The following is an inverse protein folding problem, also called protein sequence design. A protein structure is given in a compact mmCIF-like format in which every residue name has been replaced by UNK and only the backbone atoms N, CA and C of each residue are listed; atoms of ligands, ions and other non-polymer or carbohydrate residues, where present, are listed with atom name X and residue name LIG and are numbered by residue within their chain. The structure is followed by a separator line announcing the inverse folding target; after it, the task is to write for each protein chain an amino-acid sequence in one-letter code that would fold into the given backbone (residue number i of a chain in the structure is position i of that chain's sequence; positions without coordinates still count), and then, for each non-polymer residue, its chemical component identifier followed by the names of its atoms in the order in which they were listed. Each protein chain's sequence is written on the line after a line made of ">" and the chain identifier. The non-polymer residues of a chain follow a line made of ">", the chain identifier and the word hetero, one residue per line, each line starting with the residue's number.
data_IF_067943459227
#
_entry.id   IF_067943459227
#
_cell.length_a   1.000
_cell.length_b   1.000
_cell.length_c   1.000
_cell.angle_alpha   90.00
_cell.angle_beta   90.00
_cell.angle_gamma   90.00
#
_symmetry.space_group_name_H-M   'P 1'
#
loop_
_entity.id
_entity.type
_entity.pdbx_description
1 polymer ?
#
# COMPACT_ATOMS: atom_id res chain seq x y z
N UNK A 1 16.54 -29.97 -15.88
CA UNK A 1 16.96 -29.31 -14.19
C UNK A 1 15.72 -28.18 -14.53
N UNK A 2 14.60 -28.41 -13.39
CA UNK A 2 13.77 -27.17 -12.98
C UNK A 2 13.90 -25.83 -12.86
N UNK A 3 14.15 -24.94 -13.50
CA UNK A 3 14.99 -23.72 -12.76
C UNK A 3 14.44 -22.93 -11.18
N UNK A 4 14.95 -22.72 -10.42
CA UNK A 4 15.18 -22.33 -9.30
C UNK A 4 14.69 -20.72 -9.27
N UNK A 5 13.60 -20.44 -9.13
CA UNK A 5 13.52 -18.56 -8.94
C UNK A 5 13.32 -18.34 -7.60
N UNK A 6 14.14 -17.27 -6.80
CA UNK A 6 14.81 -17.00 -5.83
C UNK A 6 14.41 -15.37 -5.96
N UNK A 7 13.44 -15.61 -5.03
CA UNK A 7 12.67 -13.72 -4.51
C UNK A 7 13.20 -13.62 -2.98
N UNK A 8 13.00 -11.98 -2.84
CA UNK A 8 12.75 -11.52 -1.53
C UNK A 8 11.90 -10.42 -1.86
N UNK A 9 10.91 -10.64 -1.09
CA UNK A 9 9.70 -10.32 0.04
C UNK A 9 10.20 -9.46 1.09
N UNK A 10 9.66 -7.85 0.51
CA UNK A 10 9.66 -6.76 2.22
C UNK A 10 7.63 -7.30 2.71
N UNK A 11 7.58 -7.53 3.04
CA UNK A 11 6.18 -6.86 4.34
C UNK A 11 6.36 -6.10 5.19
N UNK A 12 6.18 -4.31 5.08
CA UNK A 12 6.65 -3.96 5.70
C UNK A 12 5.38 -3.02 6.66
N UNK A 13 4.98 -3.46 7.59
CA UNK A 13 3.80 -3.07 8.79
C UNK A 13 4.43 -1.39 8.93
N UNK A 14 3.21 -0.85 9.67
CA UNK A 14 3.21 0.68 10.43
C UNK A 14 4.33 0.38 11.38
N UNK A 15 4.59 -0.92 12.17
CA UNK A 15 5.18 -0.74 13.28
C UNK A 15 6.61 -1.99 13.28
N UNK A 16 6.50 -2.62 12.12
CA UNK A 16 7.86 -3.59 12.05
C UNK A 16 7.71 -3.66 10.41
N UNK A 17 9.12 -3.66 10.00
CA UNK A 17 9.52 -4.37 8.87
C UNK A 17 9.60 -6.18 8.82
N UNK A 18 10.20 -6.57 7.59
CA UNK A 18 10.83 -8.00 7.69
C UNK A 18 11.15 -8.46 5.86
N UNK A 19 11.75 -9.09 5.99
CA UNK A 19 12.42 -9.43 4.51
C UNK A 19 12.49 -10.92 4.68
N UNK A 20 11.51 -11.47 3.44
CA UNK A 20 11.75 -12.71 3.75
C UNK A 20 12.19 -13.20 2.23
N UNK A 21 13.05 -14.06 2.47
CA UNK A 21 13.76 -14.95 1.19
C UNK A 21 12.99 -15.85 0.68
N UNK A 22 12.88 -16.23 -0.40
CA UNK A 22 11.86 -17.22 -0.44
C UNK A 22 12.52 -17.93 -1.77
N UNK A 23 12.62 -19.93 -2.15
CA UNK A 23 12.51 -19.93 -3.35
C UNK A 23 11.44 -21.00 -3.87
N UNK A 24 11.46 -20.61 -5.10
CA UNK A 24 10.46 -21.67 -5.91
C UNK A 24 10.91 -22.49 -7.09
N UNK A 25 10.97 -23.99 -6.60
CA UNK A 25 10.97 -24.83 -7.77
C UNK A 25 10.56 -25.29 -8.60
N UNK A 26 9.57 -25.22 -8.70
CA UNK A 26 8.48 -25.22 -9.90
C UNK A 26 7.28 -25.96 -8.83
N UNK A 27 7.45 -26.02 -7.98
CA UNK A 27 5.70 -27.01 -7.37
C UNK A 27 5.73 -26.94 -5.88
N UNK A 28 7.13 -26.28 -5.45
CA UNK A 28 7.14 -25.94 -3.58
C UNK A 28 7.55 -24.58 -2.95
N UNK A 29 7.15 -23.86 -2.71
CA UNK A 29 8.07 -22.56 -2.07
C UNK A 29 8.53 -22.94 -0.57
N UNK A 30 9.65 -22.45 -0.60
CA UNK A 30 10.43 -22.56 0.62
C UNK A 30 10.84 -21.22 0.93
N UNK A 31 10.98 -20.91 1.98
CA UNK A 31 11.35 -19.34 2.79
C UNK A 31 11.52 -19.19 3.79
N UNK A 32 12.17 -18.56 4.15
CA UNK A 32 12.77 -18.13 5.52
C UNK A 32 12.96 -16.50 5.71
N UNK A 33 12.24 -16.05 6.81
CA UNK A 33 12.55 -14.63 7.19
C UNK A 33 14.13 -14.44 7.71
N UNK A 34 14.51 -13.30 7.00
CA UNK A 34 16.20 -13.11 6.64
C UNK A 34 16.40 -11.73 7.47
N UNK A 35 15.54 -10.97 7.43
CA UNK A 35 15.82 -9.42 8.19
C UNK A 35 14.43 -9.42 8.87
N UNK A 36 14.30 -8.87 10.33
CA UNK A 36 13.33 -7.66 10.75
C UNK A 36 13.90 -6.54 11.61
N UNK A 37 13.46 -5.85 11.33
CA UNK A 37 13.27 -3.92 11.97
C UNK A 37 12.21 -3.83 12.77
N UNK A 38 12.15 -2.92 13.56
CA UNK A 38 11.13 -1.55 13.85
C UNK A 38 11.49 -0.92 12.84
N UNK A 39 9.46 -0.46 12.67
CA UNK A 39 9.49 0.69 11.75
C UNK A 39 8.94 1.93 12.17
N UNK A 40 9.79 3.01 13.51
CA UNK A 40 9.87 3.98 14.02
C UNK A 40 9.38 5.23 13.86
N UNK A 41 8.31 6.17 13.58
CA UNK A 41 7.83 7.02 13.03
C UNK A 41 8.66 8.46 13.70
N UNK A 42 8.47 9.39 13.78
CA UNK A 42 9.34 10.39 14.25
C UNK A 42 8.57 11.66 14.48
N UNK A 43 8.66 12.43 15.68
CA UNK A 43 7.98 13.75 15.47
C UNK A 43 9.05 14.36 14.54
N UNK A 44 8.96 15.46 13.59
CA UNK A 44 9.50 15.96 12.76
C UNK A 44 8.94 17.67 12.52
N UNK A 45 8.92 18.83 12.84
CA UNK A 45 8.23 19.97 12.34
C UNK A 45 6.77 19.86 12.80
N UNK A 46 6.57 19.31 14.24
CA UNK A 46 5.07 19.46 14.74
C UNK A 46 4.08 17.98 13.75
N UNK A 47 4.88 17.04 13.07
CA UNK A 47 4.36 16.16 12.49
C UNK A 47 4.77 14.93 13.03
N UNK A 48 4.06 14.00 13.32
CA UNK A 48 4.28 12.73 13.34
C UNK A 48 4.73 12.05 11.75
N UNK A 49 6.12 11.70 11.36
CA UNK A 49 6.70 11.25 9.79
C UNK A 49 7.31 9.87 9.93
N UNK A 50 7.25 9.37 9.06
CA UNK A 50 8.05 8.08 8.57
C UNK A 50 9.81 8.77 8.14
N UNK A 51 10.67 7.97 8.62
CA UNK A 51 12.12 8.00 8.50
C UNK A 51 12.53 7.25 7.63
N UNK A 52 12.12 7.64 5.73
CA UNK A 52 12.41 6.91 4.75
C UNK A 52 14.10 6.65 4.70
N UNK A 53 14.92 7.46 5.11
CA UNK A 53 16.76 6.57 5.05
C UNK A 53 16.43 5.49 5.74
N UNK A 54 16.23 5.22 7.17
CA UNK A 54 16.17 4.61 8.07
C UNK A 54 15.39 3.40 7.56
N UNK A 55 14.76 3.64 7.09
CA UNK A 55 13.59 2.12 6.27
C UNK A 55 14.31 1.98 5.04
N UNK A 56 15.03 2.66 4.42
CA UNK A 56 15.70 2.12 3.09
C UNK A 56 17.13 1.75 3.50
N UNK A 57 17.46 2.25 4.88
CA UNK A 57 18.76 1.73 5.23
C UNK A 57 18.76 -0.30 5.39
N UNK A 58 17.52 -0.56 6.42
CA UNK A 58 16.87 -1.77 6.68
C UNK A 58 16.77 -2.72 5.51
N UNK A 59 16.12 -1.89 4.37
CA UNK A 59 16.32 -2.51 3.59
C UNK A 59 17.19 -3.14 2.43
N UNK A 60 18.21 -2.14 2.00
CA UNK A 60 19.54 -2.02 1.67
C UNK A 60 20.21 -3.23 2.71
N UNK A 61 20.23 -3.20 4.05
CA UNK A 61 20.97 -4.79 5.09
C UNK A 61 19.92 -5.74 4.59
N UNK A 62 18.85 -5.46 4.26
CA UNK A 62 18.45 -7.18 3.74
C UNK A 62 18.84 -7.64 2.57
N UNK A 63 18.40 -6.91 1.85
CA UNK A 63 19.18 -7.16 0.07
C UNK A 63 20.82 -7.45 0.48
N UNK A 64 21.82 -7.33 1.38
CA UNK A 64 22.98 -7.33 1.11
C UNK A 64 22.80 -9.05 1.99
N UNK A 65 22.05 -9.19 3.13
CA UNK A 65 21.61 -10.53 3.61
C UNK A 65 20.75 -11.94 2.61
N UNK A 66 20.60 -11.17 1.80
CA UNK A 66 19.92 -12.26 0.77
C UNK A 66 20.83 -12.41 -0.22
N UNK A 67 22.18 -11.83 -0.49
CA UNK A 67 22.64 -12.33 -1.59
C UNK A 67 21.82 -12.19 -2.93
N UNK A 68 22.27 -12.97 -3.88
CA UNK A 68 21.76 -12.65 -5.36
C UNK A 68 20.32 -13.44 -5.37
N UNK A 69 19.26 -12.58 -5.82
CA UNK A 69 17.76 -13.08 -6.08
C UNK A 69 17.33 -12.69 -7.81
N UNK A 70 16.26 -13.36 -7.98
CA UNK A 70 16.10 -12.57 -9.20
C UNK A 70 14.69 -11.74 -9.36
N UNK A 71 14.45 -11.61 -8.11
CA UNK A 71 13.49 -10.39 -7.68
C UNK A 71 13.65 -9.98 -6.72
N UNK A 72 12.79 -8.92 -6.51
CA UNK A 72 12.13 -8.01 -5.15
C UNK A 72 11.28 -7.52 -5.52
N UNK A 73 10.74 -7.53 -4.28
CA UNK A 73 9.15 -6.93 -4.32
C UNK A 73 8.96 -6.23 -3.10
N UNK A 74 7.85 -5.26 -2.74
CA UNK A 74 7.32 -4.19 -1.39
C UNK A 74 6.08 -4.53 -1.48
N UNK A 75 5.86 -4.90 -0.35
CA UNK A 75 4.22 -4.71 -0.08
C UNK A 75 4.33 -4.08 1.65
N UNK A 76 3.17 -2.34 1.78
CA UNK A 76 3.38 -1.91 2.57
C UNK A 76 1.73 -1.16 3.06
N UNK A 77 2.12 -0.85 4.50
CA UNK A 77 0.83 -0.09 4.76
C UNK A 77 0.38 0.63 3.78
N UNK A 78 -1.40 1.04 3.62
CA UNK A 78 -1.77 2.44 2.74
C UNK A 78 -1.80 3.49 2.97
N UNK A 79 -2.28 4.26 2.00
CA UNK A 79 -2.91 5.72 1.97
C UNK A 79 -1.55 6.43 2.36
N UNK A 80 -0.50 6.26 2.82
CA UNK A 80 1.11 7.37 2.97
C UNK A 80 1.50 7.34 1.73
N UNK A 81 2.45 8.80 1.47
CA UNK A 81 2.69 8.96 -0.20
C UNK A 81 3.57 9.75 0.42
N UNK A 82 5.03 10.17 -0.36
CA UNK A 82 6.18 10.82 -0.48
C UNK A 82 6.44 11.48 -1.90
N UNK A 83 6.37 12.85 -1.75
CA UNK A 83 6.24 13.92 -3.27
C UNK A 83 7.83 13.86 -3.55
N UNK A 84 7.86 13.96 -4.56
CA UNK A 84 9.10 13.85 -5.47
C UNK A 84 9.11 15.03 -6.37
N UNK A 85 10.03 15.92 -6.20
CA UNK A 85 10.60 16.84 -7.21
C UNK A 85 10.64 16.52 -8.95
N UNK A 86 11.13 17.45 -9.87
CA UNK A 86 11.34 17.17 -11.27
C UNK A 86 12.40 16.17 -11.83
N UNK A 87 13.61 16.01 -10.70
CA UNK A 87 14.62 15.16 -10.65
C UNK A 87 14.76 13.64 -9.65
N UNK A 88 13.15 13.52 -9.48
CA UNK A 88 13.03 12.29 -8.39
C UNK A 88 13.34 12.22 -7.44
N UNK A 89 13.57 13.45 -6.39
CA UNK A 89 14.02 13.48 -5.18
C UNK A 89 12.85 13.75 -4.26
N UNK A 90 12.61 13.15 -3.39
CA UNK A 90 12.29 13.15 -2.22
C UNK A 90 12.32 14.56 -1.72
N UNK A 91 10.78 14.99 -1.72
CA UNK A 91 10.72 16.61 -1.08
C UNK A 91 10.85 16.83 0.82
N UNK A 92 10.26 15.84 1.05
CA UNK A 92 10.29 15.81 2.66
C UNK A 92 9.80 14.33 3.37
N UNK A 93 9.86 13.85 4.05
CA UNK A 93 9.80 12.54 4.72
C UNK A 93 8.02 12.50 5.17
N UNK A 94 7.28 10.88 4.17
CA UNK A 94 6.39 11.32 4.12
C UNK A 94 5.83 11.59 5.72
N UNK A 95 4.25 12.06 5.84
CA UNK A 95 3.56 12.27 7.31
C UNK A 95 2.67 11.00 7.35
N UNK A 96 3.13 10.10 8.58
CA UNK A 96 2.00 9.15 8.95
C UNK A 96 0.79 9.36 9.13
N UNK A 97 0.03 8.28 8.41
CA UNK A 97 -1.37 8.24 8.40
C UNK A 97 -2.10 8.88 10.03
N UNK A 98 -1.54 8.32 10.81
CA UNK A 98 -2.13 8.66 12.46
C UNK A 98 -1.79 9.98 13.21
N UNK A 99 -1.08 11.13 11.85
CA UNK A 99 -1.14 12.30 12.19
C UNK A 99 -2.57 12.94 12.40
N UNK A 100 -2.26 13.78 13.23
CA UNK A 100 -3.92 14.68 13.52
C UNK A 100 -4.35 15.70 12.36
N UNK A 101 -3.40 15.91 11.72
CA UNK A 101 -3.86 16.99 10.87
C UNK A 101 -5.26 16.75 9.61
N UNK A 102 -5.67 15.65 10.01
CA UNK A 102 -6.17 15.16 8.32
C UNK A 102 -7.93 15.12 9.56
N UNK A 103 -7.84 14.87 10.75
CA UNK A 103 -8.87 14.67 11.66
C UNK A 103 -10.55 15.30 10.99
N UNK A 104 -10.01 16.48 10.75
CA UNK A 104 -11.36 17.06 10.66
C UNK A 104 -12.43 17.46 9.20
N UNK A 105 -10.72 16.62 8.20
CA UNK A 105 -10.86 16.67 6.36
C UNK A 105 -12.63 16.43 6.16
N UNK A 106 -12.57 15.09 6.70
CA UNK A 106 -13.93 14.41 6.32
C UNK A 106 -15.41 15.21 6.46
N UNK A 107 -15.47 16.07 7.05
CA UNK A 107 -16.83 17.19 7.61
C UNK A 107 -16.33 18.30 6.72
N UNK A 108 -15.08 18.63 6.57
CA UNK A 108 -14.81 19.88 5.39
C UNK A 108 -15.07 19.41 4.17
N UNK A 109 -14.84 18.46 3.83
CA UNK A 109 -15.28 17.73 2.49
C UNK A 109 -16.35 17.56 1.99
N UNK A 110 -17.24 17.11 3.24
CA UNK A 110 -18.86 17.10 2.66
C UNK A 110 -19.31 18.25 2.72
N UNK A 111 -18.64 19.45 2.53
CA UNK A 111 -19.45 20.95 2.38
C UNK A 111 -19.31 20.91 0.68
N UNK A 112 -18.45 19.90 -0.18
CA UNK A 112 -18.19 20.19 -1.36
C UNK A 112 -18.62 19.33 -2.00
N UNK A 113 -18.71 17.69 -1.58
CA UNK A 113 -19.46 16.63 -2.07
C UNK A 113 -20.08 15.47 -0.85
N UNK A 114 -21.32 15.14 -1.62
CA UNK A 114 -22.14 14.47 -0.20
C UNK A 114 -20.96 13.07 -0.05
N UNK A 115 -20.82 12.50 1.15
CA UNK A 115 -20.00 11.40 1.30
C UNK A 115 -20.36 10.28 1.14
N UNK A 116 -21.29 10.05 0.96
CA UNK A 116 -21.84 8.98 0.36
C UNK A 116 -21.71 8.63 -1.33
N UNK A 117 -21.88 10.15 -1.86
CA UNK A 117 -21.40 10.42 -3.33
C UNK A 117 -20.11 10.42 -3.72
N UNK A 118 -19.05 10.60 -2.79
CA UNK A 118 -17.73 9.89 -2.50
C UNK A 118 -17.08 9.04 -2.32
N UNK A 119 -18.00 7.88 -1.57
CA UNK A 119 -17.81 6.37 -1.43
C UNK A 119 -18.04 5.43 -2.31
N UNK A 120 -19.18 5.99 -3.43
CA UNK A 120 -20.24 5.38 -4.48
C UNK A 120 -19.01 5.67 -5.51
N UNK A 121 -18.28 7.04 -5.19
CA UNK A 121 -17.41 7.16 -6.27
C UNK A 121 -15.68 6.70 -6.79
N UNK A 122 -15.49 6.23 -5.43
CA UNK A 122 -13.96 5.68 -5.02
C UNK A 122 -14.39 4.29 -4.10
N UNK A 123 -15.55 3.55 -3.91
CA UNK A 123 -15.69 2.45 -3.23
C UNK A 123 -15.19 2.51 -1.74
N UNK A 124 -14.10 2.81 -1.26
CA UNK A 124 -13.58 3.32 -0.41
C UNK A 124 -14.27 4.03 0.96
N UNK A 125 -14.13 3.09 2.33
CA UNK A 125 -14.80 3.98 3.18
C UNK A 125 -14.03 5.42 3.65
N UNK A 126 -14.65 6.17 4.09
CA UNK A 126 -14.70 7.43 4.76
C UNK A 126 -13.70 7.11 5.89
N UNK A 127 -12.19 7.50 5.45
CA UNK A 127 -11.54 7.55 6.68
C UNK A 127 -10.53 8.97 6.70
N UNK A 128 -10.26 9.32 7.71
CA UNK A 128 -9.71 10.49 8.21
C UNK A 128 -8.09 10.50 7.53
N UNK A 129 -7.45 9.31 7.73
CA UNK A 129 -6.56 8.72 7.23
C UNK A 129 -6.26 8.88 5.59
N UNK A 130 -7.28 8.67 4.56
CA UNK A 130 -7.09 8.37 3.35
C UNK A 130 -6.42 9.29 2.83
N UNK A 131 -5.44 9.31 1.62
CA UNK A 131 -4.64 10.18 1.01
C UNK A 131 -5.46 11.45 0.49
N UNK A 132 -6.78 11.43 0.37
CA UNK A 132 -7.58 12.86 -0.61
C UNK A 132 -7.49 13.33 0.77
N UNK A 133 -7.82 13.29 1.70
CA UNK A 133 -7.48 14.13 2.96
C UNK A 133 -5.89 14.55 3.56
N UNK A 134 -5.32 13.90 3.30
CA UNK A 134 -4.03 14.42 3.52
C UNK A 134 -2.86 15.27 3.05
N UNK A 135 -3.90 14.79 1.13
CA UNK A 135 -3.60 16.04 0.52
C UNK A 135 -4.29 17.44 0.73
N UNK A 136 -5.01 17.25 0.95
CA UNK A 136 -6.00 18.46 1.84
C UNK A 136 -5.66 19.29 2.64
N UNK A 137 -4.99 18.41 4.14
CA UNK A 137 -4.43 19.01 4.43
C UNK A 137 -3.27 19.04 4.14
N UNK A 138 -2.09 18.87 3.46
CA UNK A 138 -0.81 19.26 2.99
C UNK A 138 -1.17 20.65 2.40
N UNK A 139 -1.79 20.55 1.34
CA UNK A 139 -2.53 21.97 0.28
C UNK A 139 -2.89 23.53 1.20
N UNK A 140 -3.33 22.59 2.82
CA UNK A 140 -3.52 23.84 3.10
C UNK A 140 -2.16 24.80 4.14
N UNK A 141 -1.17 23.59 4.74
CA UNK A 141 -0.40 23.70 5.58
C UNK A 141 0.72 24.17 4.60
N UNK A 142 1.37 23.76 3.59
CA UNK A 142 2.38 23.94 2.66
C UNK A 142 2.42 23.37 1.51
N UNK A 143 1.57 24.42 0.90
CA UNK A 143 1.28 24.68 -0.02
C UNK A 143 2.45 24.79 -1.43
N UNK A 144 3.40 25.82 -0.80
CA UNK A 144 5.33 25.44 -1.58
C UNK A 144 5.31 24.61 -1.59
N UNK A 145 5.31 23.44 -0.71
CA UNK A 145 5.56 21.82 -0.83
C UNK A 145 5.09 21.34 -2.03
N UNK A 146 4.04 21.52 -2.23
CA UNK A 146 3.28 20.96 -3.16
C UNK A 146 3.29 21.51 -4.77
N UNK A 147 3.58 22.86 -4.71
CA UNK A 147 4.01 23.35 -6.10
C UNK A 147 5.43 23.18 -6.45
N UNK A 148 6.36 22.56 -5.80
CA UNK A 148 7.46 22.06 -5.79
C UNK A 148 7.21 20.81 -6.09
N UNK A 149 6.37 19.80 -5.95
CA UNK A 149 6.05 18.62 -5.98
C UNK A 149 5.83 17.85 -7.49
N UNK A 150 6.20 17.48 -8.09
CA UNK A 150 6.16 16.77 -9.75
C UNK A 150 5.41 15.50 -9.83
N UNK A 151 5.25 14.48 -8.82
CA UNK A 151 5.10 13.20 -8.55
C UNK A 151 4.81 13.32 -6.74
N UNK A 152 3.46 11.91 -6.60
CA UNK A 152 3.08 11.69 -5.98
C UNK A 152 3.25 10.10 -5.78
N UNK A 153 4.13 9.42 -4.63
CA UNK A 153 3.87 7.99 -5.35
C UNK A 153 4.19 7.73 -3.51
N UNK A 154 3.08 6.53 -3.87
CA UNK A 154 2.79 5.92 -2.29
C UNK A 154 3.96 4.54 -2.15
N UNK A 155 3.81 4.50 -0.76
CA UNK A 155 5.50 3.76 -0.03
C UNK A 155 5.92 2.89 -0.91
N UNK A 156 5.30 1.96 -1.86
CA UNK A 156 6.11 0.40 -2.40
C UNK A 156 6.72 1.12 -3.05
N UNK A 157 6.22 2.41 -3.99
CA UNK A 157 6.50 2.40 -5.32
C UNK A 157 7.30 3.68 -5.13
N UNK A 158 7.92 4.34 -3.72
CA UNK A 158 8.58 5.21 -3.43
C UNK A 158 9.74 4.32 -2.92
N UNK A 159 9.59 3.17 -2.51
CA UNK A 159 10.80 2.48 -2.46
C UNK A 159 11.60 1.72 -3.15
N UNK A 160 10.99 1.14 -4.35
CA UNK A 160 11.12 1.16 -5.40
C UNK A 160 11.64 1.80 -6.47
N UNK A 161 11.33 3.33 -6.44
CA UNK A 161 12.20 4.54 -7.19
C UNK A 161 13.77 5.19 -6.33
N UNK A 162 13.47 5.27 -4.82
CA UNK A 162 14.44 5.18 -4.02
C UNK A 162 15.87 3.80 -4.61
N UNK A 163 15.26 3.06 -4.61
CA UNK A 163 16.26 1.74 -5.45
C UNK A 163 16.42 1.78 -6.84
N UNK A 164 16.10 2.78 -7.81
CA UNK A 164 16.15 3.22 -8.75
C UNK A 164 15.67 2.61 -9.87
N UNK A 165 14.27 2.38 -9.48
CA UNK A 165 13.06 1.79 -10.53
C UNK A 165 12.33 2.95 -11.18
N UNK A 166 11.70 2.58 -12.36
CA UNK A 166 10.57 3.48 -12.87
C UNK A 166 9.77 3.93 -11.86
N UNK A 167 9.19 5.40 -11.92
CA UNK A 167 7.80 6.37 -11.55
C UNK A 167 6.81 5.08 -11.56
N UNK A 168 6.13 4.66 -10.49
CA UNK A 168 4.86 3.79 -10.77
C UNK A 168 3.90 4.06 -9.75
N UNK A 169 2.63 3.96 -10.43
CA UNK A 169 1.34 4.14 -9.87
C UNK A 169 1.32 2.34 -9.55
N UNK A 170 0.96 1.59 -8.70
CA UNK A 170 0.68 0.18 -8.46
C UNK A 170 -0.96 0.52 -7.87
N UNK A 171 -1.78 -0.21 -9.01
CA UNK A 171 -3.21 -0.15 -8.73
C UNK A 171 -3.85 -0.36 -7.39
N UNK A 172 -3.12 -0.94 -6.54
CA UNK A 172 -3.74 -1.90 -5.59
C UNK A 172 -3.65 -0.89 -4.22
N UNK A 173 -2.50 -0.01 -4.35
CA UNK A 173 -2.18 0.70 -3.48
C UNK A 173 -2.79 2.17 -3.26
N UNK A 174 -3.01 1.98 -4.86
CA UNK A 174 -3.56 3.64 -5.11
C UNK A 174 -5.26 3.38 -5.11
N UNK A 175 -5.88 2.28 -5.11
CA UNK A 175 -7.16 2.15 -4.72
C UNK A 175 -6.98 2.80 -3.30
N UNK A 176 -6.30 2.50 -2.47
CA UNK A 176 -6.56 3.00 -0.86
C UNK A 176 -6.77 4.11 -0.59
N UNK A 177 -6.68 5.39 -1.69
CA UNK A 177 -6.42 6.84 -2.13
C UNK A 177 -7.70 7.50 -1.67
N UNK A 178 -8.66 6.85 -2.01
CA UNK A 178 -9.86 8.25 -1.98
C UNK A 178 -9.86 8.74 -3.30
N UNK A 179 -8.80 8.25 -4.30
CA UNK A 179 -8.79 9.34 -5.55
C UNK A 179 -8.56 8.22 -6.50
N UNK A 180 -9.14 6.99 -6.34
CA UNK A 180 -8.99 6.15 -7.73
C UNK A 180 -10.39 5.62 -7.85
N UNK A 181 -11.05 5.43 -9.54
CA UNK A 181 -12.37 5.50 -9.26
C UNK A 181 -12.10 3.81 -10.16
N UNK A 182 -12.55 2.89 -9.25
CA UNK A 182 -12.81 1.27 -9.92
C UNK A 182 -13.05 1.36 -11.07
N UNK A 183 -14.52 1.99 -11.23
CA UNK A 183 -15.06 1.53 -12.44
C UNK A 183 -14.61 1.76 -14.08
N UNK A 184 -14.03 3.13 -13.50
CA UNK A 184 -12.49 3.64 -14.90
C UNK A 184 -11.39 3.08 -15.05
N UNK A 185 -11.44 2.35 -13.77
CA UNK A 185 -9.84 1.86 -13.90
C UNK A 185 -8.36 2.90 -13.61
N UNK A 186 -8.99 4.02 -13.53
CA UNK A 186 -8.24 5.13 -13.33
C UNK A 186 -8.49 6.17 -12.16
N UNK A 187 -7.78 7.34 -12.22
CA UNK A 187 -7.71 8.98 -11.24
C UNK A 187 -8.58 9.11 -11.49
N UNK A 188 -9.87 9.75 -10.58
CA UNK A 188 -11.10 9.85 -10.50
C UNK A 188 -10.52 11.92 -10.68
N UNK A 189 -10.09 12.12 -12.34
CA UNK A 189 -9.67 13.14 -12.53
C UNK A 189 -10.54 14.72 -12.27
N UNK A 190 -12.24 14.36 -12.14
CA UNK A 190 -13.22 14.93 -11.81
C UNK A 190 -12.78 15.40 -10.40
N UNK A 191 -12.63 14.65 -9.54
CA UNK A 191 -12.93 14.55 -7.69
C UNK A 191 -11.08 15.38 -7.29
N UNK A 192 -10.51 14.57 -7.80
CA UNK A 192 -9.25 16.01 -8.20
C UNK A 192 -9.66 17.34 -8.34
N UNK A 193 -10.55 17.84 -9.49
CA UNK A 193 -10.17 18.87 -10.26
C UNK A 193 -11.26 19.86 -9.20
N UNK A 194 -12.10 18.70 -8.92
CA UNK A 194 -13.65 19.66 -7.37
C UNK A 194 -12.57 19.72 -6.25
N UNK A 195 -11.59 18.89 -5.79
CA UNK A 195 -10.52 18.88 -4.56
C UNK A 195 -9.09 19.98 -4.34
N UNK A 196 -9.38 20.69 -5.83
CA UNK A 196 -8.31 21.64 -6.00
C UNK A 196 -6.65 20.67 -6.23
N UNK A 197 -6.65 19.72 -6.32
CA UNK A 197 -5.91 18.74 -7.02
C UNK A 197 -4.91 18.86 -8.07
N UNK A 198 -3.80 18.77 -8.27
CA UNK A 198 -3.02 18.83 -9.57
C UNK A 198 -3.15 17.68 -10.27
N UNK A 199 -3.76 16.70 -11.44
CA UNK A 199 -3.75 15.61 -11.73
C UNK A 199 -2.25 15.07 -11.94
N UNK A 200 -1.66 16.28 -12.36
CA UNK A 200 -0.30 15.71 -13.01
C UNK A 200 1.04 15.22 -12.08
N UNK A 201 0.60 15.23 -10.69
CA UNK A 201 0.88 14.61 -9.56
C UNK A 201 1.14 13.25 -10.12
N UNK A 202 0.14 12.41 -11.05
CA UNK A 202 -0.21 11.02 -10.65
C UNK A 202 0.01 10.92 -12.15
N UNK A 203 0.52 9.38 -12.18
CA UNK A 203 1.39 8.65 -13.40
C UNK A 203 -0.26 7.90 -14.02
N UNK A 204 0.10 7.26 -15.03
CA UNK A 204 -0.43 6.15 -15.59
C UNK A 204 -0.73 4.58 -14.12
N UNK A 205 -1.48 4.12 -14.18
CA UNK A 205 -2.00 3.04 -13.25
C UNK A 205 -0.39 2.08 -13.62
N UNK A 206 -0.38 1.40 -12.98
CA UNK A 206 0.69 0.13 -12.88
C UNK A 206 0.28 -1.32 -12.28
N UNK A 207 0.12 -2.26 -13.13
CA UNK A 207 -0.27 -3.52 -12.90
C UNK A 207 0.55 -4.71 -12.20
N UNK A 208 -0.36 -5.02 -10.70
CA UNK A 208 0.81 -5.90 -10.30
C UNK A 208 1.41 -7.06 -11.06
N UNK A 209 2.63 -7.39 -10.71
CA UNK A 209 3.73 -8.42 -11.54
C UNK A 209 4.17 -7.70 -12.69
N UNK A 210 4.50 -6.47 -12.84
CA UNK A 210 5.00 -5.43 -13.58
C UNK A 210 6.51 -5.55 -13.46
N UNK A 211 7.39 -5.85 -14.38
CA UNK A 211 8.49 -5.23 -13.87
C UNK A 211 9.01 -3.46 -14.36
N UNK A 212 9.24 -3.11 -12.70
CA UNK A 212 9.48 -1.31 -13.07
C UNK A 212 10.88 -1.16 -12.88
N UNK A 213 11.79 -2.20 -12.74
CA UNK A 213 13.36 -1.88 -12.53
C UNK A 213 14.02 -3.04 -11.95
N UNK A 214 15.30 -2.27 -12.06
CA UNK A 214 16.59 -3.56 -11.47
C UNK A 214 17.61 -2.91 -10.86
N UNK A 215 17.87 -3.65 -9.63
CA UNK A 215 18.98 -3.53 -8.94
C UNK A 215 20.53 -3.43 -9.77
N UNK A 216 21.35 -2.83 -9.80
CA UNK A 216 22.70 -3.08 -10.37
C UNK A 216 22.90 -4.49 -10.57
N UNK A 217 22.87 -5.72 -9.71
CA UNK A 217 23.33 -7.00 -9.99
C UNK A 217 22.30 -8.14 -11.00
N UNK A 218 21.20 -7.03 -11.40
CA UNK A 218 20.22 -7.62 -11.91
C UNK A 218 19.40 -8.22 -11.36
N UNK A 219 18.90 -8.23 -10.40
CA UNK A 219 17.89 -8.35 -9.55
C UNK A 219 16.34 -7.70 -9.81
N UNK A 220 15.61 -7.90 -10.13
CA UNK A 220 14.48 -7.50 -10.95
C UNK A 220 13.73 -6.75 -10.01
N UNK A 221 12.96 -5.46 -9.85
CA UNK A 221 12.20 -4.75 -9.01
C UNK A 221 10.71 -4.73 -9.58
N UNK A 222 9.89 -5.93 -9.14
CA UNK A 222 8.35 -6.03 -9.70
C UNK A 222 7.45 -5.50 -8.80
N UNK A 223 6.42 -4.71 -9.27
CA UNK A 223 5.34 -4.14 -9.00
C UNK A 223 4.57 -5.33 -8.16
N UNK A 224 3.72 -5.27 -6.92
CA UNK A 224 2.61 -5.99 -6.26
C UNK A 224 1.64 -5.62 -5.96
N UNK A 225 0.84 -6.42 -5.99
CA UNK A 225 -0.13 -5.76 -4.18
C UNK A 225 -0.14 -4.55 -3.51
N UNK A 226 0.55 -3.22 -4.03
CA UNK A 226 1.45 -2.68 -2.71
C UNK A 226 0.56 -2.48 -1.48
N UNK A 227 -0.19 -3.07 -1.17
CA UNK A 227 -0.86 -2.85 0.09
C UNK A 227 -0.94 -4.48 0.82
N UNK A 228 -0.33 -4.43 1.90
CA UNK A 228 -0.05 -5.66 2.88
C UNK A 228 -1.32 -6.35 2.88
N UNK A 229 -2.65 -6.31 3.21
CA UNK A 229 -3.77 -6.57 3.28
C UNK A 229 -4.16 -7.15 1.70
N UNK A 230 -3.74 -6.97 0.69
CA UNK A 230 -4.03 -7.24 -0.58
C UNK A 230 -3.19 -8.23 -0.61
N UNK A 231 -1.84 -8.22 -0.30
CA UNK A 231 -1.26 -9.14 -0.62
C UNK A 231 -1.52 -10.48 0.17
N UNK A 232 -2.07 -10.06 1.47
CA UNK A 232 -2.40 -11.03 2.31
C UNK A 232 -3.72 -11.82 1.68
N UNK A 233 -4.67 -11.13 1.10
CA UNK A 233 -5.72 -11.55 0.66
C UNK A 233 -5.44 -12.45 -1.06
N UNK A 234 -4.69 -12.25 -1.73
CA UNK A 234 -4.32 -12.49 -2.91
C UNK A 234 -3.45 -14.19 -2.82
N UNK A 235 -2.72 -13.85 -1.49
CA UNK A 235 -2.06 -15.30 -1.07
C UNK A 235 -2.57 -16.00 -0.11
N UNK A 236 -4.21 -16.04 -0.30
CA UNK A 236 -5.18 -16.97 0.92
C UNK A 236 -5.51 -18.60 -0.10
N UNK A 237 -5.12 -19.40 0.12
CA UNK A 237 -5.39 -21.18 -0.42
C UNK A 237 -6.61 -21.21 -0.97
N UNK A 238 -7.10 -20.88 -1.62
CA UNK A 238 -8.73 -20.84 -2.19
C UNK A 238 -8.75 -21.47 -3.81
N UNK A 239 -9.13 -22.73 -3.87
CA UNK A 239 -9.77 -23.32 -4.75
C UNK A 239 -10.32 -22.73 -5.94
N UNK A 240 -9.96 -22.66 -7.31
CA UNK A 240 -10.66 -21.69 -8.23
C UNK A 240 -12.53 -22.38 -8.19
N UNK A 241 -12.99 -21.84 -8.14
CA UNK A 241 -14.79 -22.16 -8.14
C UNK A 241 -15.21 -22.05 -6.80
N UNK A 242 -14.50 -21.46 -5.90
CA UNK A 242 -14.99 -21.75 -4.76
C UNK A 242 -15.01 -20.82 -4.13
N UNK A 243 -16.07 -20.35 -3.76
CA UNK A 243 -16.59 -19.09 -2.65
C UNK A 243 -16.36 -18.98 -1.61
N UNK A 244 -15.53 -17.63 -1.12
CA UNK A 244 -14.52 -17.33 0.25
C UNK A 244 -14.77 -16.09 0.33
N UNK A 245 -14.50 -15.65 1.50
CA UNK A 245 -14.72 -14.42 2.07
C UNK A 245 -13.16 -14.48 3.19
N UNK A 246 -12.74 -13.31 3.19
CA UNK A 246 -11.12 -13.11 3.98
C UNK A 246 -11.90 -12.35 4.92
N UNK A 247 -11.39 -12.49 6.39
CA UNK A 247 -11.18 -11.88 7.26
C UNK A 247 -9.74 -11.56 7.81
N UNK A 248 -9.11 -10.49 7.86
CA UNK A 248 -7.72 -9.86 7.99
C UNK A 248 -7.70 -9.31 9.41
N UNK A 249 -6.94 -9.99 10.47
CA UNK A 249 -6.94 -9.45 11.82
C UNK A 249 -5.67 -8.74 12.19
N UNK A 250 -5.12 -7.96 12.04
CA UNK A 250 -4.31 -7.33 11.66
C UNK A 250 -4.21 -5.84 12.76
N UNK A 251 -3.56 -4.82 12.57
CA UNK A 251 -3.71 -3.51 13.22
C UNK A 251 -5.43 -3.06 13.37
N UNK A 252 -5.69 -3.25 11.64
CA UNK A 252 -7.01 -3.36 11.25
C UNK A 252 -7.54 -4.45 11.21
N UNK A 253 -9.07 -4.50 11.26
CA UNK A 253 -9.48 -6.06 10.99
C UNK A 253 -10.90 -5.32 9.78
N UNK A 254 -10.64 -5.99 9.08
CA UNK A 254 -10.99 -6.39 7.55
C UNK A 254 -11.81 -7.63 7.08
N UNK A 255 -12.96 -7.63 6.82
CA UNK A 255 -13.81 -8.27 6.02
C UNK A 255 -14.15 -8.14 4.79
N UNK A 256 -13.98 -9.00 4.05
CA UNK A 256 -14.14 -8.96 2.15
C UNK A 256 -14.58 -9.99 1.95
N UNK A 257 -15.02 -10.23 0.71
CA UNK A 257 -15.15 -11.26 -0.18
C UNK A 257 -14.91 -11.05 -1.71
N UNK A 258 -14.29 -11.39 -2.79
CA UNK A 258 -14.20 -11.67 -3.70
C UNK A 258 -15.17 -11.38 -5.00
N UNK A 259 -15.90 -10.75 -5.47
CA UNK A 259 -17.32 -10.47 -6.58
C UNK A 259 -17.55 -12.14 -7.09
N UNK A 260 -16.54 -12.20 -7.95
CA UNK A 260 -16.50 -13.17 -8.67
C UNK A 260 -16.30 -14.46 -8.25
N UNK A 261 -16.38 -15.19 -7.18
CA UNK A 261 -16.15 -16.38 -6.91
C UNK A 261 -16.86 -16.86 -5.75
N UNK A 262 -17.22 -15.75 -5.23
CA UNK A 262 -17.53 -15.80 -3.61
C UNK A 262 -16.77 -16.33 -2.69
N UNK A 263 -15.93 -15.91 -1.93
CA UNK A 263 -15.21 -16.80 -1.05
C UNK A 263 -14.53 -16.42 0.66
N UNK A 264 -14.74 -17.06 1.61
CA UNK A 264 -14.31 -16.28 2.79
C UNK A 264 -13.32 -16.77 3.70
N UNK A 265 -12.43 -15.78 4.06
CA UNK A 265 -11.09 -16.22 4.65
C UNK A 265 -10.61 -15.55 5.86
N UNK A 266 -10.35 -16.30 6.55
CA UNK A 266 -10.56 -15.63 8.42
C UNK A 266 -8.69 -15.69 8.56
N UNK A 267 -7.95 -14.31 8.48
CA UNK A 267 -6.53 -14.04 8.85
C UNK A 267 -6.58 -13.91 10.00
N UNK A 268 -5.89 -14.60 11.05
CA UNK A 268 -5.67 -14.10 12.37
C UNK A 268 -6.89 -14.53 13.49
N UNK A 269 -6.29 -15.26 14.59
CA UNK A 269 -7.43 -15.92 15.18
C UNK A 269 -6.91 -14.68 16.73
N UNK A 270 -7.20 -13.62 16.73
CA UNK A 270 -7.04 -12.84 18.09
C UNK A 270 -8.25 -12.82 18.86
N UNK A 271 -8.44 -11.93 20.15
CA UNK A 271 -9.65 -11.59 20.85
C UNK A 271 -10.63 -10.71 19.62
N UNK A 272 -10.48 -9.96 18.84
CA UNK A 272 -10.43 -9.06 17.74
C UNK A 272 -11.46 -10.60 16.71
N UNK A 273 -10.13 -11.02 15.94
CA UNK A 273 -10.87 -12.03 15.06
C UNK A 273 -11.69 -13.06 15.63
N UNK A 274 -11.78 -13.66 16.57
CA UNK A 274 -13.17 -14.13 17.21
C UNK A 274 -13.71 -13.73 17.38
N UNK A 275 -13.85 -12.53 17.92
CA UNK A 275 -15.78 -11.73 17.41
C UNK A 275 -15.97 -11.75 16.16
N UNK A 276 -15.02 -11.35 15.30
CA UNK A 276 -15.10 -10.85 13.94
C UNK A 276 -16.40 -12.65 13.61
N UNK A 277 -15.50 -13.65 13.55
CA UNK A 277 -15.71 -14.78 13.13
C UNK A 277 -17.32 -15.09 13.55
N UNK A 278 -17.11 -14.88 15.19
CA UNK A 278 -18.79 -14.72 15.86
C UNK A 278 -19.65 -14.17 14.96
N UNK A 279 -19.65 -13.04 14.63
CA UNK A 279 -20.25 -11.95 13.87
C UNK A 279 -20.73 -13.01 12.45
N UNK A 280 -19.81 -12.98 11.85
CA UNK A 280 -20.07 -13.62 10.36
C UNK A 280 -20.31 -15.18 10.47
N UNK A 281 -20.31 -15.75 11.51
CA UNK A 281 -21.26 -16.98 11.52
C UNK A 281 -22.87 -16.63 12.13
N UNK A 282 -23.08 -15.69 12.84
CA UNK A 282 -24.19 -15.29 12.87
C UNK A 282 -25.01 -14.57 11.72
N UNK A 283 -24.26 -14.15 10.68
CA UNK A 283 -24.66 -14.03 9.35
C UNK A 283 -24.83 -15.13 8.71
N UNK A 284 -25.09 -16.55 8.48
CA UNK A 284 -24.70 -17.52 8.06
C UNK A 284 -23.65 -17.86 6.96
N UNK A 285 -22.59 -17.14 7.41
CA UNK A 285 -21.00 -17.51 6.77
C UNK A 285 -20.35 -18.84 7.08
N UNK A 286 -19.86 -19.88 6.45
CA UNK A 286 -19.49 -21.07 6.87
C UNK A 286 -17.54 -20.08 6.72
N UNK A 287 -16.97 -20.33 8.33
CA UNK A 287 -16.02 -19.42 8.67
C UNK A 287 -14.79 -21.15 8.67
#
# INVERSE_FOLDING_TARGET
>A
MAAFTTVLAFDLGASTGRAIRAVYDGERLKWKEIHRFDNIPAVENGHLRWNMEALLGEIRIAIQKAGKTDSLAFDTWGVDFGLLDADGKLLEDPVHYRDERTKDWPQRVAQKIELHSLYVRTGNQILAINTLFQLLALQEEQPDLLRRAKHLLYIPDLLAAMLGADLTWERSIASTSQMWNPVAGTWDLELLRLMGIDPGLFGAMTDSGSIIGALPDSTKIIAVAGHDTQCAVAAMPVEEGESAAFLSCGTWSLIGCELEGKKFGVVGTGAIGMNVARIAAAFGLTI
#
